data_IF_547007674952
#
_entry.id   IF_547007674952
#
_cell.length_a   1.000
_cell.length_b   1.000
_cell.length_c   1.000
_cell.angle_alpha   90.00
_cell.angle_beta   90.00
_cell.angle_gamma   90.00
#
_symmetry.space_group_name_H-M   'P 1'
#
loop_
_entity.id
_entity.type
_entity.pdbx_description
1 polymer ?
#
# COMPACT_ATOMS: atom_id res chain seq x y z
N UNK A 1 48.91 -2.22 0.13
CA UNK A 1 46.98 -2.26 0.45
C UNK A 1 46.68 -1.63 1.58
N UNK A 2 47.71 -1.78 2.86
CA UNK A 2 46.40 -1.05 3.86
C UNK A 2 46.80 0.55 3.66
N UNK A 3 47.76 1.32 2.60
CA UNK A 3 47.44 2.23 2.13
C UNK A 3 46.35 3.16 1.33
N UNK A 4 45.95 2.52 0.28
CA UNK A 4 44.77 2.28 -0.21
C UNK A 4 43.26 1.88 0.14
N UNK A 5 43.31 1.68 1.80
CA UNK A 5 42.29 1.82 2.38
C UNK A 5 42.36 2.66 3.64
N UNK A 6 43.09 3.05 4.11
CA UNK A 6 43.44 4.57 4.72
C UNK A 6 42.58 5.74 4.22
N UNK A 7 43.42 5.96 2.93
CA UNK A 7 42.69 6.99 1.52
C UNK A 7 41.65 6.64 1.34
N UNK A 8 41.20 5.55 1.09
CA UNK A 8 39.65 5.55 0.88
C UNK A 8 38.61 5.57 1.98
N UNK A 9 39.11 5.04 3.22
CA UNK A 9 38.53 6.08 4.46
C UNK A 9 38.50 7.35 4.77
N UNK A 10 39.41 7.67 4.35
CA UNK A 10 39.60 9.62 4.54
C UNK A 10 38.80 10.26 3.25
N UNK A 11 38.67 9.58 2.48
CA UNK A 11 37.59 9.95 1.22
C UNK A 11 35.76 9.94 1.58
N UNK A 12 35.79 8.61 2.32
CA UNK A 12 34.39 8.30 2.73
C UNK A 12 33.85 8.87 3.84
N UNK A 13 34.91 9.74 4.72
CA UNK A 13 34.58 10.42 5.62
C UNK A 13 34.58 11.77 5.73
N UNK A 14 35.31 12.40 4.50
CA UNK A 14 35.08 13.56 3.78
C UNK A 14 33.68 14.56 3.76
N UNK A 15 33.53 14.91 4.53
CA UNK A 15 31.89 15.79 4.65
C UNK A 15 31.81 16.47 3.29
N UNK A 16 33.14 17.36 2.48
CA UNK A 16 32.62 17.80 1.40
C UNK A 16 31.96 17.26 0.49
N UNK A 17 32.62 15.64 -0.13
CA UNK A 17 31.95 15.06 -0.91
C UNK A 17 30.58 14.74 -0.84
N UNK A 18 30.40 14.29 0.81
CA UNK A 18 28.91 14.26 1.17
C UNK A 18 28.14 15.28 0.49
N UNK A 19 28.61 16.64 1.36
CA UNK A 19 27.75 17.43 1.12
C UNK A 19 27.45 18.06 -0.80
N UNK A 20 28.75 17.66 -1.77
CA UNK A 20 28.09 17.73 -2.91
C UNK A 20 27.62 16.68 -3.45
N UNK A 21 27.48 15.72 -2.92
CA UNK A 21 26.45 14.56 -3.39
C UNK A 21 25.10 15.13 -2.97
N UNK A 22 24.79 15.38 -2.07
CA UNK A 22 23.82 15.99 -1.25
C UNK A 22 23.20 16.78 -1.54
N UNK A 23 23.97 17.52 -2.62
CA UNK A 23 23.76 18.83 -3.50
C UNK A 23 22.80 18.65 -4.45
N UNK A 24 23.04 16.95 -5.72
CA UNK A 24 22.46 17.19 -6.07
C UNK A 24 20.97 16.39 -6.42
N UNK A 25 19.89 17.05 -7.15
CA UNK A 25 18.63 17.17 -7.03
C UNK A 25 18.02 15.52 -7.14
N UNK A 26 18.48 14.67 -7.98
CA UNK A 26 18.36 13.11 -7.72
C UNK A 26 18.82 12.58 -6.30
N UNK A 27 19.65 13.04 -5.95
CA UNK A 27 19.64 12.52 -4.06
C UNK A 27 18.51 12.96 -3.17
N UNK A 28 18.47 14.03 -3.61
CA UNK A 28 17.38 15.02 -2.59
C UNK A 28 15.85 14.53 -3.01
N UNK A 29 15.60 14.35 -4.47
CA UNK A 29 14.65 13.60 -4.49
C UNK A 29 14.07 12.28 -3.92
N UNK A 30 15.18 11.39 -4.12
CA UNK A 30 15.31 10.09 -3.70
C UNK A 30 15.02 10.05 -1.94
N UNK A 31 15.83 11.25 -1.10
CA UNK A 31 15.59 11.12 0.08
C UNK A 31 14.65 11.65 0.66
N UNK A 32 14.12 12.48 -0.13
CA UNK A 32 12.66 12.87 0.34
C UNK A 32 11.15 11.65 -0.10
N UNK A 33 11.43 11.12 -0.97
CA UNK A 33 10.90 9.75 -1.78
C UNK A 33 10.87 9.00 -0.37
N UNK A 34 11.88 8.48 0.18
CA UNK A 34 12.46 7.46 1.00
C UNK A 34 11.74 7.92 2.53
N UNK A 35 11.93 9.30 2.83
CA UNK A 35 11.01 9.31 4.07
C UNK A 35 9.30 9.52 3.75
N UNK A 36 9.13 9.94 2.81
CA UNK A 36 7.76 9.87 2.49
C UNK A 36 6.98 8.18 2.74
N UNK A 37 7.51 7.06 1.98
CA UNK A 37 7.37 5.60 1.97
C UNK A 37 7.47 5.17 3.26
N UNK A 38 8.46 5.74 4.06
CA UNK A 38 9.04 5.23 5.52
C UNK A 38 8.06 5.62 5.62
N UNK A 39 7.53 7.05 6.11
CA UNK A 39 6.40 7.14 6.82
C UNK A 39 5.01 6.34 6.86
N UNK A 40 4.65 6.22 5.78
CA UNK A 40 3.26 5.94 5.11
C UNK A 40 3.74 4.67 5.62
N UNK A 41 4.37 3.67 5.26
CA UNK A 41 4.51 2.60 5.56
C UNK A 41 4.50 1.97 6.82
N UNK A 42 5.35 2.71 7.97
CA UNK A 42 5.63 3.04 9.02
C UNK A 42 4.04 2.98 9.90
N UNK A 43 3.24 4.34 9.74
CA UNK A 43 1.85 4.19 9.37
C UNK A 43 0.61 2.80 9.29
N UNK A 44 1.00 2.79 8.41
CA UNK A 44 -0.34 1.56 7.99
C UNK A 44 0.43 0.33 8.92
N UNK A 45 1.92 0.12 8.95
CA UNK A 45 2.46 -1.60 9.00
C UNK A 45 1.57 -2.39 10.60
N UNK A 46 1.37 -1.53 11.11
CA UNK A 46 0.68 -1.91 12.73
C UNK A 46 -1.15 -2.09 12.40
N UNK A 47 -1.35 -2.21 11.39
CA UNK A 47 -3.09 -1.87 11.02
C UNK A 47 -2.69 -3.50 10.05
N UNK A 48 -1.81 -3.36 9.36
CA UNK A 48 -1.95 -4.73 8.21
C UNK A 48 -1.30 -5.84 9.41
N UNK A 49 -0.95 -5.77 9.94
CA UNK A 49 -0.35 -6.98 11.16
C UNK A 49 -1.55 -7.47 12.10
N UNK A 50 -2.17 -6.52 12.61
CA UNK A 50 -3.49 -6.61 13.37
C UNK A 50 -4.32 -7.43 12.45
N UNK A 51 -4.33 -6.82 11.20
CA UNK A 51 -5.81 -7.45 10.25
C UNK A 51 -5.66 -9.07 9.87
N UNK A 52 -4.58 -9.52 9.78
CA UNK A 52 -3.83 -10.70 9.54
C UNK A 52 -4.11 -10.53 7.71
N UNK A 53 -4.00 -9.35 7.46
CA UNK A 53 -4.50 -9.42 5.53
C UNK A 53 -3.11 -8.87 4.81
N UNK A 54 -2.10 -9.77 5.34
CA UNK A 54 -1.12 -9.87 4.98
C UNK A 54 -0.33 -10.10 3.28
N UNK A 55 -1.36 -11.42 2.99
CA UNK A 55 -1.12 -11.44 1.76
C UNK A 55 -1.98 -11.04 0.60
N UNK A 56 -3.30 -9.72 0.73
CA UNK A 56 -3.62 -8.54 0.23
C UNK A 56 -2.85 -7.87 0.23
N UNK A 57 -1.84 -7.49 0.60
CA UNK A 57 -0.91 -6.37 0.59
C UNK A 57 -0.32 -6.79 -0.34
N UNK A 58 0.70 -8.21 0.25
CA UNK A 58 1.32 -8.81 -1.27
C UNK A 58 1.10 -8.83 -2.78
N UNK A 59 -0.43 -9.56 -2.59
CA UNK A 59 -1.20 -9.62 -3.53
C UNK A 59 -1.60 -7.88 -4.55
N UNK A 60 -1.59 -6.97 -3.65
CA UNK A 60 -1.73 -5.54 -4.73
C UNK A 60 -1.00 -4.91 -5.01
N UNK A 61 1.00 -5.66 -4.54
CA UNK A 61 1.80 -4.87 -4.76
C UNK A 61 2.28 -5.41 -6.71
N UNK A 62 2.31 -7.01 -6.54
CA UNK A 62 2.25 -7.69 -7.41
C UNK A 62 1.10 -7.22 -8.76
N UNK A 63 0.09 -7.07 -8.41
CA UNK A 63 -0.69 -6.30 -9.17
C UNK A 63 -0.57 -5.24 -9.54
N UNK A 64 -0.07 -4.16 -9.30
CA UNK A 64 0.48 -2.86 -9.86
C UNK A 64 1.69 -2.80 -10.65
N UNK A 65 2.67 -4.12 -10.05
CA UNK A 65 3.15 -4.23 -11.04
C UNK A 65 3.36 -4.79 -12.14
N UNK A 66 1.91 -5.73 -12.13
CA UNK A 66 1.36 -5.89 -13.42
C UNK A 66 0.74 -4.81 -14.51
N UNK A 67 0.32 -3.93 -13.84
CA UNK A 67 -0.47 -2.70 -14.47
C UNK A 67 0.52 -1.47 -14.83
N UNK A 68 1.73 -1.72 -14.54
CA UNK A 68 3.01 -1.03 -14.63
C UNK A 68 3.34 -1.60 -16.08
N UNK A 69 3.76 -2.56 -15.99
CA UNK A 69 4.17 -3.25 -17.21
C UNK A 69 3.22 -3.02 -18.53
N UNK A 70 2.41 -3.35 -18.14
CA UNK A 70 1.30 -3.36 -19.10
C UNK A 70 0.99 -1.78 -19.68
N UNK A 71 1.33 -0.87 -18.91
CA UNK A 71 1.19 0.72 -19.23
C UNK A 71 2.62 0.93 -20.04
N UNK A 72 3.64 0.51 -19.39
CA UNK A 72 4.94 0.60 -20.24
C UNK A 72 4.64 0.12 -21.88
N UNK A 73 3.98 -1.41 -21.80
CA UNK A 73 3.89 -1.55 -23.29
C UNK A 73 3.15 -0.60 -24.14
N UNK A 74 2.16 0.12 -23.53
CA UNK A 74 1.36 0.79 -24.30
C UNK A 74 1.87 2.08 -24.73
N UNK A 75 3.05 2.15 -24.00
CA UNK A 75 3.49 3.16 -24.00
C UNK A 75 3.27 4.47 -23.30
N UNK A 76 1.81 4.44 -22.26
CA UNK A 76 1.51 5.21 -21.04
C UNK A 76 2.80 5.41 -19.62
N UNK A 77 2.12 6.74 -18.95
CA UNK A 77 3.30 6.50 -18.04
C UNK A 77 2.86 5.64 -16.68
N UNK A 78 4.37 4.89 -16.98
CA UNK A 78 4.06 3.45 -15.55
C UNK A 78 3.44 4.09 -14.60
N UNK A 79 3.80 5.47 -13.63
CA UNK A 79 3.16 5.65 -12.48
C UNK A 79 1.39 5.24 -12.52
N UNK A 80 0.76 6.21 -13.69
CA UNK A 80 -0.42 5.68 -13.55
C UNK A 80 -0.70 4.37 -14.28
N UNK A 81 -0.02 3.39 -14.77
CA UNK A 81 -0.40 1.90 -15.18
C UNK A 81 -0.28 1.47 -13.25
N UNK A 82 0.10 1.27 -12.69
CA UNK A 82 0.84 1.06 -11.25
C UNK A 82 -0.63 1.42 -10.18
N UNK A 83 -1.09 2.58 -10.47
CA UNK A 83 -2.12 3.11 -9.69
C UNK A 83 -3.46 2.28 -10.32
N UNK A 84 -3.86 2.36 -11.62
CA UNK A 84 -4.74 1.57 -11.91
C UNK A 84 -4.74 0.00 -11.84
N UNK A 85 -3.22 -0.79 -11.62
CA UNK A 85 -3.40 -2.19 -11.45
C UNK A 85 -3.40 -2.17 -9.99
N UNK A 86 -3.24 -1.28 -9.08
CA UNK A 86 -3.31 -1.15 -7.42
C UNK A 86 -5.14 -1.19 -7.33
N UNK A 87 -5.54 -0.46 -7.90
CA UNK A 87 -6.67 -0.03 -7.94
C UNK A 87 -7.72 -1.43 -8.26
N UNK A 88 -7.46 -1.92 -9.70
CA UNK A 88 -8.05 -2.89 -9.93
C UNK A 88 -7.91 -4.07 -8.81
N UNK A 89 -6.31 -4.57 -8.32
CA UNK A 89 -6.19 -5.25 -7.55
C UNK A 89 -6.90 -5.30 -6.43
N UNK A 90 -7.00 -3.88 -5.30
CA UNK A 90 -7.79 -3.74 -4.18
C UNK A 90 -9.65 -4.26 -4.91
N UNK A 91 -9.84 -3.78 -6.01
CA UNK A 91 -11.44 -3.96 -5.85
C UNK A 91 -12.10 -5.76 -6.33
N UNK A 92 -10.81 -6.67 -7.06
CA UNK A 92 -11.25 -7.48 -7.21
C UNK A 92 -10.76 -7.88 -5.68
N UNK A 93 -9.78 -8.22 -4.76
CA UNK A 93 -10.03 -8.50 -3.75
C UNK A 93 -11.11 -7.91 -2.95
N UNK A 94 -11.82 -6.97 -2.75
CA UNK A 94 -13.02 -6.30 -2.57
C UNK A 94 -13.88 -7.10 -3.10
N UNK A 95 -14.36 -7.53 -4.09
CA UNK A 95 -15.51 -7.94 -4.54
C UNK A 95 -15.53 -10.02 -4.01
N UNK A 96 -14.67 -10.22 -4.48
CA UNK A 96 -13.72 -11.94 -3.99
C UNK A 96 -14.16 -11.97 -2.85
N UNK A 97 -13.99 -10.82 -1.98
CA UNK A 97 -13.45 -11.28 -0.45
C UNK A 97 -15.07 -12.12 0.28
N UNK A 98 -15.97 -12.32 -0.20
CA UNK A 98 -16.99 -12.37 0.28
C UNK A 98 -17.07 -13.88 1.36
N UNK A 99 -16.35 -14.65 1.44
CA UNK A 99 -15.97 -15.79 2.20
C UNK A 99 -14.55 -15.75 2.81
N UNK A 100 -13.70 -15.32 4.00
CA UNK A 100 -12.57 -16.11 4.77
C UNK A 100 -12.07 -17.13 3.96
N UNK A 101 -12.72 -18.28 3.70
CA UNK A 101 -11.50 -19.33 4.08
C UNK A 101 -11.41 -19.56 2.11
N UNK A 102 -12.04 -19.42 1.19
CA UNK A 102 -11.89 -18.67 -0.41
C UNK A 102 -10.94 -18.07 -0.88
N UNK A 103 -11.16 -16.79 -0.03
CA UNK A 103 -9.76 -15.70 0.09
C UNK A 103 -8.20 -15.88 -0.21
N UNK A 104 -7.59 -17.06 0.41
CA UNK A 104 -6.60 -17.13 0.62
C UNK A 104 -6.17 -18.07 -1.01
N UNK A 105 -6.56 -18.73 -1.56
CA UNK A 105 -6.32 -19.59 -2.90
C UNK A 105 -7.32 -18.47 -3.78
N UNK A 106 -7.93 -18.09 -3.70
CA UNK A 106 -8.45 -17.13 -4.88
C UNK A 106 -7.55 -16.05 -4.77
N UNK A 107 -6.55 -15.73 -3.59
CA UNK A 107 -5.68 -14.51 -3.50
C UNK A 107 -4.56 -15.04 -4.57
N UNK A 108 -4.14 -16.53 -4.20
CA UNK A 108 -2.99 -16.98 -4.68
C UNK A 108 -2.90 -17.05 -5.84
N UNK A 109 -4.06 -17.87 -6.29
CA UNK A 109 -4.53 -17.45 -8.16
C UNK A 109 -3.95 -16.18 -8.41
N UNK A 110 -4.58 -15.34 -8.21
CA UNK A 110 -4.73 -14.03 -8.86
C UNK A 110 -3.43 -13.50 -8.78
N UNK A 111 -2.75 -13.67 -7.88
CA UNK A 111 -1.28 -13.43 -7.81
C UNK A 111 -0.33 -14.08 -8.91
N UNK A 112 -0.13 -15.64 -8.71
CA UNK A 112 0.40 -15.60 -9.64
C UNK A 112 0.09 -15.80 -11.07
N UNK A 113 -1.53 -15.59 -11.39
CA UNK A 113 -1.68 -14.88 -13.09
C UNK A 113 -1.22 -13.34 -13.24
N UNK A 114 -1.25 -12.68 -11.96
CA UNK A 114 -0.94 -11.23 -12.54
C UNK A 114 0.49 -11.17 -12.46
N UNK A 115 1.43 -12.02 -11.87
CA UNK A 115 3.15 -12.02 -12.27
C UNK A 115 3.08 -12.59 -13.64
N UNK A 116 2.25 -13.90 -13.70
CA UNK A 116 2.70 -14.41 -15.15
C UNK A 116 2.32 -13.19 -16.23
N UNK A 117 1.32 -12.81 -16.19
CA UNK A 117 1.08 -11.20 -17.05
C UNK A 117 1.82 -10.40 -17.17
N UNK A 118 2.52 -9.69 -16.00
CA UNK A 118 3.79 -8.69 -15.96
C UNK A 118 4.86 -9.31 -16.61
N UNK A 119 5.23 -10.45 -16.91
CA UNK A 119 6.31 -10.78 -17.23
C UNK A 119 6.22 -11.20 -18.74
N UNK A 120 4.89 -11.60 -18.82
CA UNK A 120 4.71 -11.66 -20.34
C UNK A 120 4.67 -9.79 -20.85
N UNK A 121 4.57 -9.11 -20.33
CA UNK A 121 4.17 -7.56 -20.90
C UNK A 121 5.28 -6.97 -21.20
N UNK A 122 6.26 -7.31 -19.93
CA UNK A 122 7.59 -7.22 -19.99
C UNK A 122 8.34 -7.75 -20.94
N UNK A 123 8.25 -9.00 -21.24
CA UNK A 123 8.74 -9.74 -22.73
C UNK A 123 8.31 -9.30 -24.12
N UNK A 124 7.32 -9.05 -23.92
CA UNK A 124 6.60 -8.42 -25.20
C UNK A 124 7.52 -7.02 -25.81
N UNK A 125 7.65 -6.30 -24.69
CA UNK A 125 8.33 -4.56 -24.88
C UNK A 125 9.27 -4.34 -25.28
N UNK A 126 9.13 -4.58 -26.75
CA UNK A 126 10.45 -4.29 -27.79
C UNK A 126 11.29 -3.04 -27.13
N UNK A 127 11.42 -1.91 -26.11
CA UNK A 127 12.18 -1.05 -25.58
C UNK A 127 13.49 -1.12 -25.14
N UNK A 128 14.21 0.05 -24.42
CA UNK A 128 15.23 -0.66 -24.21
C UNK A 128 15.37 -1.23 -22.65
N UNK A 129 16.12 -2.11 -22.42
CA UNK A 129 15.92 -3.27 -21.47
C UNK A 129 16.10 -2.41 -20.27
N UNK A 130 16.54 -1.72 -19.85
CA UNK A 130 17.23 -0.91 -18.80
C UNK A 130 15.46 -0.51 -17.73
N UNK A 131 14.56 0.00 -18.92
CA UNK A 131 13.35 0.32 -18.11
C UNK A 131 12.71 -0.46 -17.74
N UNK A 132 12.94 -1.66 -18.59
CA UNK A 132 12.14 -3.25 -17.29
C UNK A 132 12.92 -3.38 -16.56
N UNK A 133 14.26 -3.67 -16.49
CA UNK A 133 15.06 -4.06 -15.22
C UNK A 133 15.12 -2.19 -13.97
N UNK A 134 14.49 -1.78 -14.44
CA UNK A 134 14.09 -0.55 -14.02
C UNK A 134 12.61 -1.03 -12.48
N UNK A 135 11.78 -1.59 -13.31
CA UNK A 135 10.29 -1.71 -12.73
C UNK A 135 10.59 -2.60 -12.09
N UNK A 136 11.42 -3.80 -12.87
CA UNK A 136 11.67 -4.98 -11.48
C UNK A 136 12.42 -5.16 -10.31
N UNK A 137 13.52 -4.47 -10.42
CA UNK A 137 14.29 -4.22 -9.12
C UNK A 137 13.94 -3.18 -7.83
N UNK A 138 12.97 -2.26 -8.46
CA UNK A 138 12.45 -0.89 -8.05
C UNK A 138 13.25 -0.01 -7.62
N UNK A 139 13.60 1.07 -8.75
CA UNK A 139 14.50 2.11 -8.58
C UNK A 139 13.81 3.21 -7.93
N UNK A 140 14.36 3.86 -7.20
CA UNK A 140 13.77 5.33 -6.47
C UNK A 140 14.73 6.50 -7.00
N UNK A 141 15.74 6.22 -7.79
CA UNK A 141 16.91 7.06 -7.95
C UNK A 141 16.34 7.95 -9.45
N UNK A 142 15.30 7.27 -10.12
CA UNK A 142 15.01 7.76 -11.22
C UNK A 142 13.38 8.31 -11.87
N UNK A 143 13.33 8.58 -10.46
CA UNK A 143 11.51 8.70 -10.52
C UNK A 143 10.97 10.51 -11.37
N UNK A 144 12.23 11.05 -11.09
CA UNK A 144 11.66 12.14 -11.41
C UNK A 144 11.22 13.41 -10.96
N UNK A 145 10.99 14.82 -11.30
CA UNK A 145 10.32 15.61 -10.63
C UNK A 145 8.32 15.65 -10.85
N UNK A 146 8.22 15.06 -12.14
CA UNK A 146 6.88 14.24 -12.16
C UNK A 146 6.37 13.35 -11.25
N UNK A 147 7.28 12.59 -11.79
CA UNK A 147 7.31 11.06 -10.49
C UNK A 147 7.36 11.33 -9.07
N UNK A 148 7.87 12.32 -8.78
CA UNK A 148 8.16 13.03 -7.38
C UNK A 148 6.99 13.41 -6.84
N UNK A 149 6.40 14.53 -7.53
CA UNK A 149 4.78 15.13 -7.32
C UNK A 149 3.43 13.99 -7.56
N UNK A 150 3.65 13.30 -8.25
CA UNK A 150 2.94 12.14 -8.24
C UNK A 150 3.00 10.95 -6.86
N UNK A 151 4.07 10.73 -7.00
CA UNK A 151 4.42 9.98 -5.45
C UNK A 151 3.54 10.88 -3.97
N UNK A 152 3.49 12.10 -3.84
CA UNK A 152 4.25 13.05 -2.61
C UNK A 152 2.41 13.25 -2.73
N UNK A 153 1.79 13.23 -4.03
CA UNK A 153 0.40 13.84 -4.13
C UNK A 153 -0.90 12.01 -2.86
N UNK A 154 -0.13 10.81 -3.85
CA UNK A 154 -0.52 9.93 -3.37
C UNK A 154 -0.30 9.29 -1.87
N UNK A 155 1.24 9.90 -1.26
CA UNK A 155 1.25 9.54 -0.22
C UNK A 155 0.42 10.25 0.92
N UNK A 156 0.37 11.66 0.57
CA UNK A 156 -0.79 12.95 0.83
C UNK A 156 -2.05 12.61 0.88
N UNK A 157 -2.98 12.02 -0.07
CA UNK A 157 -4.03 11.32 -0.36
C UNK A 157 -4.05 9.74 0.73
N UNK A 158 -3.34 8.92 1.11
CA UNK A 158 -3.25 8.02 1.59
C UNK A 158 -3.12 8.28 3.21
N UNK A 159 -2.55 9.37 3.87
CA UNK A 159 -2.27 9.77 4.95
C UNK A 159 -3.41 10.56 5.35
N UNK A 160 -4.30 11.25 4.62
CA UNK A 160 -5.42 12.11 4.62
C UNK A 160 -6.70 10.88 4.71
N UNK A 161 -6.66 10.22 3.91
CA UNK A 161 -7.89 8.86 4.01
C UNK A 161 -7.52 8.37 5.36
N UNK A 162 -6.28 7.73 5.73
CA UNK A 162 -5.80 7.35 7.12
C UNK A 162 -6.02 7.66 8.34
N UNK A 163 -5.67 9.40 8.50
CA UNK A 163 -6.23 10.22 9.20
C UNK A 163 -8.28 10.16 9.73
N UNK A 164 -8.53 10.07 8.37
CA UNK A 164 -10.39 10.09 8.49
C UNK A 164 -10.81 8.93 9.11
N UNK A 165 -10.46 7.85 8.58
CA UNK A 165 -10.48 6.05 8.81
C UNK A 165 -10.11 5.95 10.06
N UNK A 166 -8.82 6.48 10.71
CA UNK A 166 -8.48 5.91 12.10
C UNK A 166 -8.96 5.90 13.17
N UNK A 167 -10.18 6.46 13.28
CA UNK A 167 -11.31 6.25 14.62
C UNK A 167 -11.87 5.13 13.75
N UNK A 168 -12.41 4.57 12.92
CA UNK A 168 -13.65 3.35 12.78
C UNK A 168 -12.69 2.62 12.84
N UNK A 169 -11.18 2.75 11.94
CA UNK A 169 -10.06 1.26 12.15
C UNK A 169 -10.19 1.04 14.03
N UNK A 170 -9.53 2.31 14.36
CA UNK A 170 -9.20 1.65 16.28
C UNK A 170 -10.51 0.88 16.68
N UNK A 171 -11.57 1.58 16.56
CA UNK A 171 -13.12 1.31 16.89
C UNK A 171 -13.41 -0.21 17.17
N UNK A 172 -12.80 -0.81 15.61
CA UNK A 172 -12.62 -2.09 15.41
C UNK A 172 -11.56 -2.84 15.50
N UNK A 173 -11.04 -2.53 15.90
CA UNK A 173 -9.59 -3.53 16.04
C UNK A 173 -9.70 -3.52 17.71
N UNK A 174 -9.75 -2.57 18.55
CA UNK A 174 -9.93 -2.63 20.19
C UNK A 174 -10.95 -3.34 20.85
N UNK A 175 -11.98 -3.25 20.28
CA UNK A 175 -12.95 -4.15 20.66
C UNK A 175 -14.37 -3.78 19.78
N UNK A 176 -14.91 -5.29 19.14
CA UNK A 176 -15.73 -5.29 18.20
C UNK A 176 -17.13 -5.59 19.53
N UNK A 177 -16.92 -5.83 20.13
CA UNK A 177 -18.05 -6.00 21.50
C UNK A 177 -18.73 -5.07 21.81
N UNK A 178 -17.90 -4.20 22.28
CA UNK A 178 -17.80 -2.52 22.74
C UNK A 178 -18.39 -1.67 22.26
N UNK A 179 -18.33 -1.73 20.91
CA UNK A 179 -18.70 -0.60 19.72
C UNK A 179 -20.27 -1.74 19.80
N UNK A 180 -20.32 -2.80 19.69
CA UNK A 180 -21.77 -3.26 19.56
C UNK A 180 -22.81 -2.96 20.64
N UNK A 181 -22.17 -2.57 21.89
CA UNK A 181 -22.87 -2.45 23.01
C UNK A 181 -22.62 -0.64 23.44
N UNK A 182 -22.20 -0.03 22.84
CA UNK A 182 -21.89 1.58 22.80
C UNK A 182 -23.15 2.18 21.97
N UNK A 183 -23.49 1.55 20.91
CA UNK A 183 -24.75 1.78 20.35
C UNK A 183 -25.62 0.97 20.67
N UNK A 184 -25.99 0.50 21.63
CA UNK A 184 -27.30 0.03 22.50
C UNK A 184 -27.86 1.39 22.97
N UNK A 185 -27.99 1.85 23.80
CA UNK A 185 -28.86 2.46 24.90
C UNK A 185 -29.82 1.71 25.42
N UNK A 186 -29.63 1.13 26.79
CA UNK A 186 -30.67 0.06 27.40
C UNK A 186 -32.19 0.63 27.28
N UNK A 187 -32.76 0.85 26.10
CA UNK A 187 -33.89 1.06 27.00
C UNK A 187 -35.18 0.59 27.86
N UNK A 188 -35.76 0.44 29.16
CA UNK A 188 -36.45 -0.26 29.86
C UNK A 188 -37.25 -1.10 28.92
N UNK A 189 -37.49 -0.95 27.89
CA UNK A 189 -38.43 -1.94 26.96
C UNK A 189 -38.24 -3.15 26.38
N UNK A 190 -36.69 -3.07 26.02
CA UNK A 190 -36.01 -4.46 25.87
C UNK A 190 -35.74 -4.35 24.55
N UNK A 191 -35.68 -3.09 23.40
CA UNK A 191 -35.48 -2.61 22.34
C UNK A 191 -34.23 -2.10 22.22
N UNK A 192 -33.37 -2.34 20.96
CA UNK A 192 -32.31 -1.94 20.85
C UNK A 192 -32.71 -0.64 19.41
N UNK A 193 -32.61 0.54 19.51
CA UNK A 193 -32.47 1.14 18.44
C UNK A 193 -30.84 1.85 18.55
N UNK A 194 -30.37 1.58 17.30
CA UNK A 194 -28.84 2.16 16.75
C UNK A 194 -28.61 3.67 16.66
N UNK A 195 -28.13 4.16 17.39
CA UNK A 195 -27.80 5.17 17.34
C UNK A 195 -26.74 6.10 16.80
N UNK A 196 -26.35 5.08 15.40
CA UNK A 196 -25.11 5.61 14.33
C UNK A 196 -25.86 5.56 12.87
N UNK A 197 -25.79 6.67 12.54
CA UNK A 197 -26.45 6.23 11.13
C UNK A 197 -25.06 6.03 10.16
N UNK A 198 -25.42 4.90 9.58
CA UNK A 198 -25.15 4.92 8.10
C UNK A 198 -24.12 4.48 7.32
N UNK A 199 -23.51 3.07 8.29
CA UNK A 199 -22.47 2.16 7.28
C UNK A 199 -22.61 1.09 8.11
N UNK A 200 -23.42 0.61 8.61
CA UNK A 200 -23.24 -0.97 9.40
C UNK A 200 -24.65 -1.66 8.87
N UNK A 201 -24.70 -2.74 8.68
CA UNK A 201 -25.97 -3.28 8.72
C UNK A 201 -26.82 -3.66 9.92
N UNK A 202 -28.29 -3.79 10.12
CA UNK A 202 -28.30 -3.91 11.54
C UNK A 202 -28.58 -5.43 11.70
N UNK A 203 -27.41 -5.70 12.86
CA UNK A 203 -27.58 -7.11 12.99
C UNK A 203 -28.96 -6.86 14.07
N UNK A 204 -30.12 -8.10 14.11
CA UNK A 204 -30.93 -7.70 14.76
C UNK A 204 -30.29 -8.70 16.38
N UNK A 205 -30.56 -7.79 17.16
CA UNK A 205 -30.53 -8.44 18.55
C UNK A 205 -31.76 -9.46 18.67
N UNK A 206 -31.46 -10.83 19.26
CA UNK A 206 -32.89 -11.54 19.43
C UNK A 206 -32.72 -11.77 21.10
N UNK A 207 -33.41 -11.88 21.94
CA UNK A 207 -34.19 -11.64 23.02
C UNK A 207 -33.56 -12.20 24.25
N UNK A 208 -32.63 -12.96 23.66
CA UNK A 208 -31.76 -14.18 24.69
C UNK A 208 -30.25 -13.36 25.21
N UNK A 209 -29.97 -11.60 24.91
CA UNK A 209 -28.98 -11.45 25.22
C UNK A 209 -27.54 -11.22 25.00
N UNK A 210 -27.33 -11.95 23.61
CA UNK A 210 -26.66 -12.69 22.77
C UNK A 210 -26.64 -11.93 21.15
N UNK A 211 -26.11 -10.62 21.30
CA UNK A 211 -25.85 -10.01 19.49
C UNK A 211 -24.65 -10.90 18.83
N UNK A 212 -24.82 -11.23 18.14
CA UNK A 212 -24.37 -11.95 16.65
C UNK A 212 -24.44 -10.66 15.40
#
# INVERSE_FOLDING_TARGET
MEHRLADVGHHLFSFDITAHLLSHDFVQQALVAAALLGLVAGLIGPFIVMRQMSFAVHGSSELSLTGAAFALLVGFGVGLGALIGSALAAALFGVLGRRARERDSVIGVVLAFGLGLAVLFIHLYPGRTATSFALLTGQIVGVGYTGLTMLALVCLLVIAVLATCYRPLLFATVDPDVAAAAACRFTRSGSCSPRWSGWWPPRRCRSSGRCW
#
